data_IF_811362046780
#
_entry.id   IF_811362046780
#
_cell.length_a   1.000
_cell.length_b   1.000
_cell.length_c   1.000
_cell.angle_alpha   90.00
_cell.angle_beta   90.00
_cell.angle_gamma   90.00
#
_symmetry.space_group_name_H-M   'P 1'
#
loop_
_entity.id
_entity.type
_entity.pdbx_description
1 polymer ?
#
# COMPACT_ATOMS: atom_id res chain seq x y z
N UNK A 1 35.16 16.24 61.00
CA UNK A 1 35.60 16.61 59.66
C UNK A 1 35.60 15.33 59.08
N UNK A 2 35.20 14.05 59.13
CA UNK A 2 35.23 12.84 58.10
C UNK A 2 33.76 12.50 57.61
N UNK A 3 32.86 12.28 58.76
CA UNK A 3 31.89 11.82 57.94
C UNK A 3 31.28 12.99 56.58
N UNK A 4 31.80 13.94 55.91
CA UNK A 4 31.19 14.79 55.11
C UNK A 4 32.26 14.26 53.81
N UNK A 5 33.13 13.48 53.95
CA UNK A 5 33.79 13.07 52.70
C UNK A 5 33.27 12.44 52.46
N UNK A 6 32.76 10.42 52.50
CA UNK A 6 32.23 9.91 52.40
C UNK A 6 31.25 9.83 51.66
N UNK A 7 29.94 10.76 52.41
CA UNK A 7 28.68 10.83 51.25
C UNK A 7 29.18 11.65 49.84
N UNK A 8 30.04 11.83 49.69
CA UNK A 8 30.43 13.16 48.24
C UNK A 8 31.24 12.32 47.49
N UNK A 9 31.87 11.21 47.90
CA UNK A 9 32.44 9.96 47.53
C UNK A 9 31.51 9.26 46.68
N UNK A 10 30.55 8.80 47.35
CA UNK A 10 29.75 7.74 46.98
C UNK A 10 28.58 8.05 45.80
N UNK A 11 28.65 9.67 46.09
CA UNK A 11 27.24 10.18 45.12
C UNK A 11 27.78 10.16 43.68
N UNK A 12 29.53 10.45 44.18
CA UNK A 12 29.99 10.41 42.62
C UNK A 12 30.16 9.15 41.97
N UNK A 13 30.10 8.61 42.40
CA UNK A 13 30.58 7.24 42.10
C UNK A 13 29.53 6.61 41.54
N UNK A 14 28.25 7.02 42.39
CA UNK A 14 27.20 6.04 41.33
C UNK A 14 26.55 7.18 40.71
N UNK A 15 27.02 8.19 40.26
CA UNK A 15 26.64 9.01 39.16
C UNK A 15 27.54 8.09 37.96
N UNK A 16 28.48 8.49 38.05
CA UNK A 16 29.73 7.49 37.54
C UNK A 16 29.33 6.36 36.79
N UNK A 17 28.81 5.76 37.26
CA UNK A 17 27.89 3.97 37.44
C UNK A 17 26.90 4.58 36.58
N UNK A 18 25.92 5.38 36.76
CA UNK A 18 24.51 5.65 35.96
C UNK A 18 24.95 6.58 34.91
N UNK A 19 26.04 7.16 34.77
CA UNK A 19 26.55 7.55 33.16
C UNK A 19 27.16 6.42 32.27
N UNK A 20 27.73 5.49 32.52
CA UNK A 20 28.15 4.20 31.77
C UNK A 20 26.78 3.60 31.03
N UNK A 21 26.02 3.85 31.59
CA UNK A 21 24.73 2.79 31.05
C UNK A 21 24.18 3.77 29.78
N UNK A 22 24.70 4.37 29.24
CA UNK A 22 24.48 4.72 27.70
C UNK A 22 25.44 3.87 26.65
N UNK A 23 25.57 2.55 26.59
CA UNK A 23 26.15 2.55 26.10
C UNK A 23 24.54 2.29 24.52
N UNK A 24 24.52 3.03 23.65
CA UNK A 24 23.87 3.02 22.41
C UNK A 24 24.31 1.29 22.59
N UNK A 25 23.54 1.00 21.94
CA UNK A 25 23.45 -0.34 21.66
C UNK A 25 24.63 -0.53 20.33
N UNK A 26 25.84 -1.34 20.88
CA UNK A 26 27.27 -1.40 19.57
C UNK A 26 25.78 -2.05 18.18
N UNK A 27 24.99 -2.74 18.45
CA UNK A 27 24.35 -3.34 17.52
C UNK A 27 23.68 -2.18 16.55
N UNK A 28 22.69 -1.66 17.50
CA UNK A 28 21.71 -0.06 17.19
C UNK A 28 22.41 0.78 16.51
N UNK A 29 23.77 1.13 16.76
CA UNK A 29 24.68 1.63 15.88
C UNK A 29 24.93 1.42 14.50
N UNK A 30 24.97 0.12 14.56
CA UNK A 30 26.04 -0.68 13.17
C UNK A 30 24.71 -0.94 12.09
N UNK A 31 23.49 -0.88 13.30
CA UNK A 31 22.07 -1.40 12.08
C UNK A 31 21.80 0.35 11.63
N UNK A 32 22.18 1.32 12.00
CA UNK A 32 22.31 2.43 11.32
C UNK A 32 22.94 2.49 10.09
N UNK A 33 23.90 1.84 9.63
CA UNK A 33 24.86 2.01 8.38
C UNK A 33 24.41 0.46 7.86
N UNK A 34 24.30 -0.43 8.20
CA UNK A 34 23.08 -1.48 7.52
C UNK A 34 22.54 -0.77 6.56
N UNK A 35 22.99 -1.25 4.88
CA UNK A 35 22.24 -0.29 3.68
C UNK A 35 20.48 -0.57 4.28
N UNK A 36 19.79 0.14 3.95
CA UNK A 36 18.47 0.37 4.51
C UNK A 36 17.73 -0.66 3.67
N UNK A 37 17.38 -1.77 3.92
CA UNK A 37 16.34 -2.44 3.14
C UNK A 37 15.41 -1.44 2.43
N UNK A 38 15.97 -1.98 1.09
CA UNK A 38 14.60 -1.33 0.29
C UNK A 38 13.63 -1.80 0.19
N UNK A 39 12.28 -0.89 -0.67
CA UNK A 39 11.21 -1.96 -0.25
C UNK A 39 11.13 -3.18 -1.82
N UNK A 40 12.27 -3.24 -2.41
CA UNK A 40 12.94 -4.94 -3.20
C UNK A 40 13.71 -5.42 -1.92
N UNK A 41 13.86 -5.49 -0.98
CA UNK A 41 14.35 -6.48 0.31
C UNK A 41 13.22 -7.16 1.21
N UNK A 42 11.87 -7.11 0.78
CA UNK A 42 10.89 -7.34 1.75
C UNK A 42 9.95 -8.41 1.59
N UNK A 43 10.17 -9.55 2.51
CA UNK A 43 9.99 -10.27 2.53
C UNK A 43 8.15 -10.51 2.48
N UNK A 44 7.54 -11.38 1.40
CA UNK A 44 6.27 -10.87 1.73
C UNK A 44 5.65 -12.30 2.95
N UNK A 45 4.73 -11.46 3.97
CA UNK A 45 4.17 -11.80 4.71
C UNK A 45 3.83 -13.96 4.42
N UNK A 46 4.08 -14.66 5.10
CA UNK A 46 3.54 -16.11 5.36
C UNK A 46 2.05 -16.18 4.74
N UNK A 47 1.14 -15.58 5.39
CA UNK A 47 -0.16 -15.64 5.28
C UNK A 47 -0.65 -15.03 4.03
N UNK A 48 0.02 -13.96 3.46
CA UNK A 48 -0.32 -13.14 1.96
C UNK A 48 0.44 -14.31 1.03
N UNK A 49 1.67 -14.69 1.16
CA UNK A 49 1.68 -15.58 0.06
C UNK A 49 1.80 -16.80 -0.22
N UNK A 50 1.00 -17.81 1.25
CA UNK A 50 0.13 -18.90 0.86
C UNK A 50 -1.59 -18.41 0.11
N UNK A 51 -1.97 -17.65 0.22
CA UNK A 51 -3.22 -17.34 -0.37
C UNK A 51 -2.89 -16.84 -1.67
N UNK A 52 -1.92 -16.21 -1.99
CA UNK A 52 -1.71 -15.95 -3.38
C UNK A 52 -1.24 -17.47 -3.91
N UNK A 53 -0.30 -18.31 -3.51
CA UNK A 53 0.15 -19.79 -4.20
C UNK A 53 -1.23 -20.40 -4.35
N UNK A 54 -1.77 -20.82 -3.53
CA UNK A 54 -3.45 -21.31 -3.61
C UNK A 54 -4.26 -20.96 -4.41
N UNK A 55 -4.09 -19.86 -4.65
CA UNK A 55 -5.33 -18.60 -5.55
C UNK A 55 -4.93 -19.00 -6.96
N UNK A 56 -3.09 -19.36 -7.25
CA UNK A 56 -2.68 -19.68 -8.66
C UNK A 56 -2.61 -21.22 -8.65
N UNK A 57 -2.74 -21.66 -7.78
CA UNK A 57 -2.66 -23.56 -8.11
C UNK A 57 -4.37 -23.89 -8.50
N UNK A 58 -5.57 -23.13 -8.24
CA UNK A 58 -6.40 -23.19 -8.67
C UNK A 58 -7.46 -22.61 -9.83
N UNK A 59 -6.82 -21.21 -10.22
CA UNK A 59 -7.36 -20.63 -11.12
C UNK A 59 -6.23 -20.51 -12.78
N UNK A 60 -4.82 -20.78 -12.28
CA UNK A 60 -3.68 -20.28 -13.19
C UNK A 60 -2.96 -21.72 -13.54
N UNK A 61 -3.58 -22.73 -13.03
CA UNK A 61 -3.22 -24.47 -13.14
C UNK A 61 -1.86 -24.57 -13.11
N UNK A 62 -1.05 -24.11 -11.99
CA UNK A 62 0.35 -24.75 -11.74
C UNK A 62 0.05 -26.48 -11.23
N UNK A 63 -0.76 -27.11 -10.99
CA UNK A 63 -0.61 -27.96 -9.97
C UNK A 63 0.10 -29.11 -10.80
N UNK A 64 1.13 -29.73 -9.68
CA UNK A 64 2.09 -30.82 -10.26
C UNK A 64 3.36 -30.02 -10.38
N UNK A 65 3.41 -28.78 -10.93
CA UNK A 65 4.60 -28.11 -11.50
C UNK A 65 5.35 -27.58 -10.45
N UNK A 66 6.48 -27.89 -10.37
CA UNK A 66 7.50 -27.27 -9.42
C UNK A 66 7.75 -25.73 -9.16
N UNK A 67 7.42 -25.24 -8.07
CA UNK A 67 7.46 -23.63 -7.46
C UNK A 67 8.72 -23.45 -7.08
N UNK A 68 9.17 -22.70 -7.78
CA UNK A 68 10.34 -21.82 -6.99
C UNK A 68 10.48 -20.64 -6.69
N UNK A 69 11.40 -20.19 -5.61
CA UNK A 69 11.48 -18.38 -5.25
C UNK A 69 12.98 -17.94 -5.76
N UNK A 70 13.27 -17.24 -6.70
CA UNK A 70 14.74 -17.39 -6.55
C UNK A 70 15.07 -16.08 -6.03
N UNK A 71 14.23 -15.09 -5.85
CA UNK A 71 14.58 -14.10 -5.23
C UNK A 71 14.48 -13.79 -3.74
N UNK A 72 16.03 -13.60 -3.21
CA UNK A 72 16.38 -13.75 -1.54
C UNK A 72 17.78 -12.93 -1.66
N UNK A 73 18.30 -12.09 -0.37
CA UNK A 73 19.10 -11.42 -0.60
C UNK A 73 20.47 -11.94 -1.18
N UNK A 74 21.36 -11.46 -1.89
CA UNK A 74 22.03 -12.26 -2.52
C UNK A 74 22.01 -13.21 -3.58
N UNK A 75 21.07 -13.30 -4.25
CA UNK A 75 20.11 -14.31 -5.02
C UNK A 75 20.44 -13.65 -6.66
N UNK A 76 20.67 -14.22 -7.46
CA UNK A 76 20.95 -14.25 -8.99
C UNK A 76 20.04 -15.22 -9.52
N UNK A 77 19.23 -14.31 -9.88
CA UNK A 77 17.78 -15.01 -10.99
C UNK A 77 18.24 -15.70 -11.84
N UNK A 78 19.16 -14.78 -12.68
CA UNK A 78 19.56 -14.98 -14.21
C UNK A 78 20.61 -16.34 -14.16
N UNK A 79 21.10 -16.64 -12.94
CA UNK A 79 22.00 -17.68 -12.68
C UNK A 79 21.34 -18.81 -12.04
N UNK A 80 19.93 -18.82 -11.30
CA UNK A 80 19.13 -19.81 -10.69
C UNK A 80 19.13 -21.23 -11.45
N UNK A 81 18.96 -22.69 -10.39
CA UNK A 81 18.53 -23.48 -11.64
C UNK A 81 17.17 -23.87 -10.97
N UNK A 82 16.88 -23.74 -12.49
CA UNK A 82 15.24 -23.67 -13.22
C UNK A 82 15.10 -24.78 -12.94
N UNK A 83 13.95 -25.87 -12.52
CA UNK A 83 14.09 -26.90 -12.47
C UNK A 83 13.23 -27.18 -13.95
N UNK A 84 12.49 -27.85 -15.23
CA UNK A 84 11.82 -28.38 -15.92
C UNK A 84 10.98 -28.03 -15.95
N UNK A 85 10.10 -27.31 -16.46
CA UNK A 85 8.40 -27.12 -15.88
C UNK A 85 8.43 -26.52 -14.81
N UNK A 86 9.22 -25.94 -13.75
CA UNK A 86 8.62 -24.82 -12.71
C UNK A 86 8.11 -23.87 -13.29
N UNK A 87 7.58 -23.48 -11.88
CA UNK A 87 6.85 -21.96 -12.09
C UNK A 87 7.71 -20.46 -10.96
N UNK A 88 7.37 -19.98 -11.13
CA UNK A 88 8.08 -18.94 -10.48
C UNK A 88 6.98 -18.47 -9.80
N UNK A 89 6.71 -18.36 -8.52
CA UNK A 89 5.69 -17.86 -7.53
C UNK A 89 6.50 -16.86 -6.64
N UNK A 90 6.87 -15.73 -6.37
CA UNK A 90 7.75 -15.11 -5.51
C UNK A 90 7.66 -13.65 -5.83
N UNK A 91 8.44 -12.80 -4.98
CA UNK A 91 7.88 -11.31 -4.82
C UNK A 91 9.37 -10.89 -5.23
N UNK A 92 9.86 -10.16 -6.60
CA UNK A 92 10.65 -9.59 -7.02
C UNK A 92 11.15 -8.21 -6.53
N UNK A 93 12.34 -8.11 -6.80
CA UNK A 93 12.62 -6.20 -6.98
C UNK A 93 12.12 -5.52 -7.68
N UNK A 94 11.26 -4.67 -7.38
CA UNK A 94 10.22 -4.27 -8.13
C UNK A 94 10.99 -3.10 -9.22
N UNK A 95 12.13 -2.83 -8.73
CA UNK A 95 12.63 -1.87 -9.31
C UNK A 95 13.20 -2.26 -11.14
N UNK A 96 13.32 -3.84 -11.08
CA UNK A 96 13.47 -4.73 -12.41
C UNK A 96 12.95 -5.65 -12.40
N UNK A 97 11.55 -5.16 -12.00
CA UNK A 97 10.76 -6.21 -12.49
C UNK A 97 10.15 -6.25 -14.00
N UNK A 98 10.30 -5.79 -14.76
CA UNK A 98 10.61 -5.62 -16.36
C UNK A 98 11.37 -6.54 -16.70
N UNK A 99 12.80 -6.36 -16.31
CA UNK A 99 14.08 -7.02 -17.08
C UNK A 99 13.17 -8.67 -16.34
N UNK A 100 13.26 -8.93 -15.32
CA UNK A 100 12.70 -10.02 -14.44
C UNK A 100 11.92 -10.88 -15.84
N UNK A 101 10.59 -10.22 -15.64
CA UNK A 101 9.49 -11.34 -16.37
C UNK A 101 9.88 -11.15 -18.34
N UNK A 102 10.52 -10.32 -18.58
CA UNK A 102 11.24 -10.04 -20.22
C UNK A 102 11.98 -11.57 -20.06
N UNK A 103 12.89 -11.55 -19.41
CA UNK A 103 14.14 -12.74 -18.96
C UNK A 103 13.03 -14.44 -18.91
N UNK A 104 11.64 -14.14 -18.28
CA UNK A 104 11.16 -15.53 -18.22
C UNK A 104 10.29 -15.70 -19.37
N UNK A 105 9.81 -14.63 -19.61
CA UNK A 105 9.55 -14.64 -21.17
C UNK A 105 9.93 -15.41 -21.88
N UNK A 106 11.21 -15.01 -22.15
CA UNK A 106 12.36 -15.01 -23.02
C UNK A 106 12.48 -16.50 -23.22
N UNK A 107 12.43 -17.14 -21.91
CA UNK A 107 13.31 -18.11 -22.04
C UNK A 107 12.13 -19.40 -21.82
N UNK A 108 10.79 -19.34 -21.89
CA UNK A 108 9.97 -19.86 -21.97
C UNK A 108 9.78 -20.60 -20.17
N UNK A 109 10.23 -19.52 -19.12
CA UNK A 109 9.80 -20.11 -17.79
C UNK A 109 8.19 -19.24 -17.05
N UNK A 110 7.57 -19.85 -16.64
CA UNK A 110 6.30 -19.94 -16.12
C UNK A 110 6.51 -18.95 -15.15
N UNK A 111 5.53 -17.92 -14.50
CA UNK A 111 5.86 -16.99 -14.01
C UNK A 111 4.38 -16.07 -13.24
N UNK A 112 4.19 -16.23 -11.68
CA UNK A 112 3.18 -15.45 -11.45
C UNK A 112 4.06 -14.48 -10.70
N UNK A 113 4.51 -13.25 -10.28
CA UNK A 113 5.56 -12.55 -9.63
C UNK A 113 4.21 -11.24 -9.30
N UNK A 114 4.66 -10.77 -8.01
CA UNK A 114 4.15 -9.56 -7.27
C UNK A 114 4.94 -8.55 -8.20
N UNK A 115 3.34 -7.26 -8.39
CA UNK A 115 3.80 -6.24 -9.13
C UNK A 115 3.61 -5.08 -8.49
N UNK A 116 4.38 -3.94 -8.81
CA UNK A 116 3.47 -2.75 -8.34
C UNK A 116 2.30 -2.26 -9.40
N UNK A 117 1.11 -1.66 -8.76
CA UNK A 117 -0.07 -1.80 -9.66
C UNK A 117 0.07 -1.07 -10.56
N UNK A 118 0.50 0.36 -10.60
CA UNK A 118 0.98 1.49 -11.61
C UNK A 118 1.28 0.95 -12.69
N UNK A 119 2.51 -0.01 -12.85
CA UNK A 119 3.02 -0.14 -13.91
C UNK A 119 3.12 -1.56 -14.10
N UNK A 120 2.23 -2.30 -14.15
CA UNK A 120 1.60 -3.55 -14.18
C UNK A 120 1.62 -4.09 -15.71
N UNK A 121 0.98 -3.28 -16.22
CA UNK A 121 0.71 -3.50 -17.55
C UNK A 121 1.47 -3.34 -18.72
N UNK A 122 1.49 -4.42 -19.29
CA UNK A 122 2.48 -4.71 -20.58
C UNK A 122 1.86 -5.65 -21.64
N UNK A 123 2.83 -5.72 -22.92
CA UNK A 123 2.32 -6.28 -24.02
C UNK A 123 2.93 -7.70 -23.84
N UNK A 124 3.68 -8.06 -23.37
CA UNK A 124 4.82 -9.11 -23.67
C UNK A 124 4.09 -10.44 -21.96
N UNK A 125 3.10 -9.59 -21.34
CA UNK A 125 2.62 -11.12 -20.66
C UNK A 125 1.59 -10.56 -19.73
N UNK A 126 0.59 -11.00 -19.24
CA UNK A 126 -0.36 -10.95 -18.26
C UNK A 126 -0.64 -10.06 -17.46
N UNK A 127 -1.68 -9.15 -17.14
CA UNK A 127 -1.72 -8.65 -15.52
C UNK A 127 -2.83 -9.01 -14.62
N UNK A 128 -3.09 -9.39 -13.55
CA UNK A 128 -3.85 -9.54 -12.47
C UNK A 128 -3.92 -8.73 -11.20
N UNK A 129 -5.15 -7.77 -11.18
CA UNK A 129 -5.33 -6.55 -10.05
C UNK A 129 -6.41 -7.06 -9.57
N UNK A 130 -5.78 -6.42 -8.03
CA UNK A 130 -6.84 -6.95 -6.63
C UNK A 130 -7.06 -5.97 -6.10
N UNK A 131 -7.09 -4.40 -6.64
CA UNK A 131 -7.40 -2.98 -5.87
C UNK A 131 -7.49 -3.04 -4.48
N UNK A 132 -6.22 -3.87 -4.18
CA UNK A 132 -6.12 -3.47 -2.78
C UNK A 132 -4.76 -3.69 -2.81
N UNK A 133 -4.08 -2.97 -1.33
CA UNK A 133 -2.51 -2.90 -1.21
C UNK A 133 -2.42 -4.23 -0.12
N UNK A 134 -1.07 -4.60 -0.04
CA UNK A 134 -0.29 -5.57 0.63
C UNK A 134 0.40 -4.69 1.58
N UNK A 135 0.65 -5.49 2.63
CA UNK A 135 1.58 -5.25 4.01
C UNK A 135 2.91 -5.90 4.22
N UNK A 136 3.68 -5.44 3.52
CA UNK A 136 4.92 -6.30 3.92
C UNK A 136 5.77 -6.64 5.41
N UNK A 137 6.63 -7.53 5.13
CA UNK A 137 7.01 -7.66 6.76
C UNK A 137 7.73 -6.23 6.81
N UNK A 138 8.00 -5.49 6.74
CA UNK A 138 9.12 -4.42 6.89
C UNK A 138 7.60 -2.79 6.97
N UNK A 139 6.36 -3.12 7.48
CA UNK A 139 5.67 -2.48 7.32
C UNK A 139 5.28 -1.56 6.54
N UNK A 140 5.84 -1.59 5.08
CA UNK A 140 5.53 -0.81 3.99
C UNK A 140 4.17 -1.32 3.49
N UNK A 141 3.43 -0.50 3.39
CA UNK A 141 2.05 -0.59 2.11
C UNK A 141 2.04 -0.54 0.94
N UNK A 142 2.25 -1.37 0.12
CA UNK A 142 2.14 -1.24 -1.44
C UNK A 142 0.90 -1.51 -1.91
N UNK A 143 0.54 -0.58 -3.08
CA UNK A 143 -0.68 -0.94 -4.07
C UNK A 143 -0.03 -2.47 -5.14
N UNK A 144 -0.43 -3.36 -4.83
CA UNK A 144 0.28 -4.45 -5.33
C UNK A 144 -1.04 -4.97 -6.39
N UNK A 145 -0.16 -5.43 -7.70
CA UNK A 145 -1.31 -5.97 -8.78
C UNK A 145 -0.41 -7.21 -8.79
N UNK A 146 -0.34 -8.23 -9.38
CA UNK A 146 0.69 -9.68 -9.90
C UNK A 146 0.28 -9.33 -11.54
N UNK A 147 1.63 -9.88 -12.47
CA UNK A 147 2.17 -10.23 -13.69
C UNK A 147 2.53 -11.86 -13.63
N UNK A 148 2.18 -11.77 -14.92
CA UNK A 148 1.99 -13.73 -15.17
C UNK A 148 2.17 -13.97 -16.63
N UNK A 149 3.14 -15.41 -17.43
CA UNK A 149 3.08 -15.62 -18.49
C UNK A 149 1.68 -16.78 -18.65
N UNK A 150 1.18 -16.95 -17.64
CA UNK A 150 0.32 -18.31 -17.76
C UNK A 150 -0.94 -18.24 -18.16
N UNK A 151 -1.59 -17.07 -18.69
CA UNK A 151 -2.95 -16.60 -18.72
C UNK A 151 -3.57 -16.88 -20.40
N UNK A 152 -1.98 -16.99 -20.87
CA UNK A 152 -2.63 -17.13 -22.17
C UNK A 152 -3.12 -16.41 -23.04
N UNK A 153 -4.24 -15.98 -23.91
CA UNK A 153 -4.28 -15.00 -24.82
C UNK A 153 -5.35 -13.85 -23.93
N UNK A 154 -5.06 -14.08 -22.26
CA UNK A 154 -5.93 -13.28 -21.74
C UNK A 154 -4.72 -11.69 -21.16
N UNK A 155 -4.92 -10.44 -21.63
CA UNK A 155 -3.47 -9.52 -21.45
C UNK A 155 -4.44 -9.15 -20.12
N UNK A 156 -4.93 -8.68 -19.45
CA UNK A 156 -5.34 -8.37 -18.36
C UNK A 156 -6.46 -8.81 -17.55
N UNK A 157 -6.96 -9.33 -15.84
CA UNK A 157 -7.69 -9.07 -15.45
C UNK A 157 -7.84 -8.77 -13.99
N UNK A 158 -9.13 -8.55 -13.11
CA UNK A 158 -9.14 -8.48 -12.11
C UNK A 158 -9.46 -9.68 -11.44
N UNK A 159 -8.86 -9.38 -9.77
CA UNK A 159 -9.02 -10.90 -8.91
C UNK A 159 -9.94 -10.51 -7.70
N UNK A 160 -11.19 -10.49 -7.82
CA UNK A 160 -11.86 -9.45 -6.38
C UNK A 160 -11.95 -11.03 -5.49
N UNK A 161 -11.78 -12.43 -5.82
CA UNK A 161 -11.77 -13.41 -4.70
C UNK A 161 -10.37 -13.52 -4.06
N UNK A 162 -9.21 -13.40 -4.94
CA UNK A 162 -7.87 -13.38 -4.41
C UNK A 162 -7.72 -12.01 -3.49
N UNK A 163 -8.30 -10.54 -3.92
CA UNK A 163 -8.62 -9.61 -2.91
C UNK A 163 -9.27 -9.63 -1.28
N UNK A 164 -10.39 -10.52 -1.63
CA UNK A 164 -11.59 -11.05 -0.34
C UNK A 164 -9.95 -11.62 0.62
N UNK A 165 -9.49 -12.90 -0.14
CA UNK A 165 -8.57 -13.36 0.88
C UNK A 165 -7.78 -12.83 1.40
N UNK A 166 -6.84 -12.54 0.75
CA UNK A 166 -6.00 -11.29 1.00
C UNK A 166 -6.01 -10.33 2.17
N UNK A 167 -7.36 -9.11 2.40
CA UNK A 167 -8.06 -8.74 3.48
C UNK A 167 -8.12 -9.55 4.55
N UNK A 168 -8.69 -10.87 4.67
CA UNK A 168 -8.92 -11.42 5.37
C UNK A 168 -7.75 -12.25 6.01
N UNK A 169 -6.56 -11.87 5.91
CA UNK A 169 -5.38 -12.73 6.33
C UNK A 169 -4.42 -11.50 6.23
N UNK A 170 -4.65 -10.52 6.18
CA UNK A 170 -3.99 -9.03 6.39
C UNK A 170 -4.19 -8.33 7.80
N UNK A 171 -5.00 -9.16 8.34
CA UNK A 171 -6.07 -8.38 9.15
C UNK A 171 -5.61 -7.33 9.93
N UNK A 172 -6.16 -6.24 8.29
CA UNK A 172 -6.53 -4.61 8.44
C UNK A 172 -7.39 -4.30 9.85
N UNK A 173 -6.87 -3.28 11.09
CA UNK A 173 -8.02 -2.74 11.61
C UNK A 173 -9.60 -2.80 11.19
N UNK A 174 -10.15 -2.97 11.68
CA UNK A 174 -11.31 -3.04 11.28
C UNK A 174 -11.34 -1.68 10.89
N UNK A 175 -12.08 -1.51 9.08
CA UNK A 175 -12.37 -0.34 8.73
C UNK A 175 -12.80 0.43 10.03
N UNK A 176 -12.74 1.76 10.17
CA UNK A 176 -13.11 2.62 11.12
C UNK A 176 -14.51 2.93 10.77
N UNK A 177 -15.49 2.94 11.31
CA UNK A 177 -16.97 2.87 11.27
C UNK A 177 -16.98 3.99 10.22
N UNK A 178 -18.09 3.63 8.41
CA UNK A 178 -17.57 5.04 7.96
C UNK A 178 -19.18 4.96 8.22
N UNK A 179 -19.18 6.57 8.57
CA UNK A 179 -20.42 7.32 8.80
C UNK A 179 -20.72 8.03 7.25
N UNK A 180 -22.07 8.28 6.99
CA UNK A 180 -22.89 9.30 5.97
C UNK A 180 -23.08 10.11 6.70
N UNK A 181 -22.65 11.46 6.75
CA UNK A 181 -23.24 13.01 7.19
C UNK A 181 -23.92 13.57 6.43
N UNK A 182 -24.88 13.97 7.29
CA UNK A 182 -26.24 14.81 6.14
C UNK A 182 -25.25 16.14 6.10
N UNK A 183 -25.84 17.03 5.14
CA UNK A 183 -25.48 18.58 4.81
C UNK A 183 -25.32 19.67 5.66
N UNK A 184 -26.19 19.60 7.06
CA UNK A 184 -25.93 20.08 8.40
C UNK A 184 -25.03 19.76 9.16
N UNK A 185 -23.42 18.67 9.12
CA UNK A 185 -22.77 18.45 9.40
C UNK A 185 -21.22 18.74 8.69
N UNK A 186 -20.77 19.36 9.21
CA UNK A 186 -19.47 19.54 8.22
C UNK A 186 -17.89 19.07 9.09
N UNK A 187 -17.03 18.33 8.02
CA UNK A 187 -16.27 17.64 8.74
C UNK A 187 -14.77 17.79 7.94
N UNK A 188 -13.74 18.19 9.24
CA UNK A 188 -12.46 18.10 8.55
C UNK A 188 -12.00 17.69 7.18
N UNK A 189 -12.20 16.35 6.80
CA UNK A 189 -11.85 15.41 6.25
C UNK A 189 -12.90 15.88 4.59
N UNK A 190 -14.28 16.95 4.67
CA UNK A 190 -14.56 17.91 3.45
C UNK A 190 -14.23 18.26 3.22
N UNK A 191 -13.48 19.51 3.97
CA UNK A 191 -12.61 20.73 3.85
C UNK A 191 -11.64 20.32 3.14
N UNK A 192 -10.77 19.16 3.95
CA UNK A 192 -9.63 18.73 3.10
C UNK A 192 -9.62 18.34 1.36
N UNK A 193 -10.91 17.55 1.84
CA UNK A 193 -11.61 17.66 -0.10
C UNK A 193 -11.67 18.63 -0.87
N UNK A 194 -12.22 19.75 -0.43
CA UNK A 194 -12.43 20.83 -0.83
C UNK A 194 -11.31 21.74 -1.58
N UNK A 195 -10.00 21.55 -0.46
CA UNK A 195 -8.78 21.96 -0.50
C UNK A 195 -8.49 21.53 -1.70
N UNK A 196 -8.42 20.02 -1.72
CA UNK A 196 -7.37 19.37 -2.62
C UNK A 196 -8.09 19.35 -4.40
N UNK A 197 -9.48 19.74 -4.42
CA UNK A 197 -9.84 19.87 -5.45
C UNK A 197 -10.40 21.47 -6.34
N UNK A 198 -9.38 21.96 -5.10
CA UNK A 198 -9.04 23.68 -5.88
C UNK A 198 -10.69 24.06 -5.47
N UNK A 199 -11.40 23.98 -4.24
CA UNK A 199 -13.04 24.35 -4.32
C UNK A 199 -12.64 25.48 -2.80
N UNK A 200 -12.98 26.61 -3.17
CA UNK A 200 -12.54 27.23 -1.58
C UNK A 200 -13.98 27.41 -1.45
N UNK A 201 -13.97 27.14 -0.04
CA UNK A 201 -15.41 27.19 0.78
C UNK A 201 -14.69 27.66 2.26
N UNK A 202 -15.69 28.80 3.02
CA UNK A 202 -15.55 28.98 4.11
C UNK A 202 -16.85 28.95 5.08
N UNK A 203 -16.85 28.63 6.20
CA UNK A 203 -17.92 29.37 7.21
C UNK A 203 -17.97 29.98 8.05
N UNK A 204 -18.66 30.81 8.61
CA UNK A 204 -18.59 31.93 9.31
C UNK A 204 -18.54 31.28 10.60
N UNK A 205 -18.09 31.49 11.97
CA UNK A 205 -18.57 31.66 13.24
C UNK A 205 -19.98 31.92 13.57
N UNK A 206 -20.67 32.62 13.00
CA UNK A 206 -22.23 32.97 13.39
C UNK A 206 -22.70 31.85 12.67
N UNK A 207 -22.25 31.66 11.57
CA UNK A 207 -23.24 30.27 11.37
C UNK A 207 -23.04 28.92 10.99
N UNK A 208 -22.40 28.53 12.49
CA UNK A 208 -21.72 27.30 12.75
C UNK A 208 -21.72 26.76 14.50
N UNK A 209 -21.91 26.11 14.56
CA UNK A 209 -21.20 25.60 16.06
C UNK A 209 -20.58 24.33 16.19
N UNK A 210 -19.43 24.75 16.55
CA UNK A 210 -18.45 23.64 16.87
C UNK A 210 -19.10 22.26 18.23
N UNK A 211 -19.12 21.04 18.22
CA UNK A 211 -19.15 19.75 19.13
C UNK A 211 -18.16 19.12 18.95
N UNK A 212 -18.18 18.13 19.28
CA UNK A 212 -17.56 16.76 19.47
C UNK A 212 -18.30 15.76 19.64
N UNK A 213 -19.75 15.83 19.75
CA UNK A 213 -21.32 15.41 19.85
C UNK A 213 -22.02 15.31 19.01
N UNK A 214 -22.17 14.53 18.11
CA UNK A 214 -23.41 14.78 16.78
C UNK A 214 -24.09 13.53 17.39
N UNK A 215 -25.14 13.65 16.48
CA UNK A 215 -26.34 12.56 16.56
C UNK A 215 -26.26 12.18 17.91
N UNK A 216 -26.87 10.56 17.97
CA UNK A 216 -26.76 9.64 19.36
C UNK A 216 -25.28 8.93 19.77
N UNK A 217 -24.59 9.10 18.41
CA UNK A 217 -23.41 8.27 18.40
C UNK A 217 -22.82 9.14 18.83
N UNK A 218 -21.84 8.69 20.72
CA UNK A 218 -21.01 9.25 21.60
C UNK A 218 -19.82 8.60 20.88
N UNK A 219 -18.79 9.47 21.00
CA UNK A 219 -17.32 9.17 20.64
C UNK A 219 -16.90 9.26 19.05
N UNK A 220 -17.28 10.41 18.35
CA UNK A 220 -16.62 10.48 17.36
C UNK A 220 -15.08 11.42 17.82
N UNK A 221 -14.25 10.78 16.54
CA UNK A 221 -13.24 11.04 17.12
C UNK A 221 -12.91 12.40 15.94
N UNK A 222 -12.41 13.69 17.51
CA UNK A 222 -12.29 15.33 16.62
C UNK A 222 -13.37 15.80 16.93
N UNK A 223 -13.77 17.03 16.31
CA UNK A 223 -14.84 17.91 16.49
C UNK A 223 -15.83 17.91 14.69
N UNK A 224 -16.95 17.90 14.65
CA UNK A 224 -17.60 18.44 13.48
C UNK A 224 -18.39 19.94 13.96
N UNK A 225 -18.76 20.95 12.61
CA UNK A 225 -19.62 21.80 12.94
C UNK A 225 -20.99 21.48 12.26
N UNK A 226 -21.79 21.85 13.17
CA UNK A 226 -23.30 22.14 12.63
C UNK A 226 -23.40 23.35 12.52
N UNK A 227 -23.57 23.23 10.86
CA UNK A 227 -24.20 24.21 10.16
C UNK A 227 -25.62 25.20 10.14
N UNK A 228 -26.37 26.04 10.25
CA UNK A 228 -27.30 26.70 9.48
C UNK A 228 -27.75 26.30 7.86
N UNK A 229 -29.05 26.52 7.93
CA UNK A 229 -29.72 25.55 6.46
C UNK A 229 -28.56 26.41 5.59
N UNK A 230 -28.38 27.52 5.61
CA UNK A 230 -27.48 28.68 4.48
C UNK A 230 -26.45 27.85 4.39
N UNK A 231 -25.84 27.63 5.70
CA UNK A 231 -24.08 27.25 5.52
C UNK A 231 -24.52 25.90 4.40
N UNK A 232 -25.44 25.04 5.07
CA UNK A 232 -25.47 23.72 4.69
C UNK A 232 -25.85 23.61 3.06
N UNK A 233 -26.32 24.55 2.42
CA UNK A 233 -26.70 25.13 1.16
C UNK A 233 -25.37 24.80 0.24
N UNK A 234 -24.72 25.93 0.68
CA UNK A 234 -23.40 25.84 0.37
C UNK A 234 -22.22 25.04 0.13
N UNK A 235 -22.15 24.32 1.40
CA UNK A 235 -21.65 22.83 1.82
C UNK A 235 -22.20 22.02 0.70
N UNK A 236 -23.25 21.54 0.17
CA UNK A 236 -23.69 20.65 -0.77
C UNK A 236 -23.80 21.09 -1.80
N UNK A 237 -23.77 22.51 -2.13
CA UNK A 237 -22.86 23.07 -3.24
C UNK A 237 -21.26 22.76 -3.98
N UNK A 238 -20.73 22.95 -2.50
CA UNK A 238 -19.24 22.50 -2.78
C UNK A 238 -19.41 21.30 -3.49
N UNK A 239 -19.98 20.57 -2.19
CA UNK A 239 -19.77 19.08 -2.77
C UNK A 239 -19.88 18.45 -3.96
N UNK A 240 -21.20 18.87 -4.31
CA UNK A 240 -21.33 18.63 -6.14
C UNK A 240 -20.07 19.27 -7.22
N UNK A 241 -19.84 20.59 -6.62
CA UNK A 241 -18.73 21.20 -7.30
C UNK A 241 -17.74 20.37 -6.90
N UNK A 242 -17.34 19.34 -5.76
CA UNK A 242 -16.07 18.13 -5.23
C UNK A 242 -16.15 17.61 -6.25
N UNK A 243 -17.49 17.02 -7.06
CA UNK A 243 -17.80 15.31 -7.45
C UNK A 243 -17.44 15.43 -9.00
N UNK A 244 -18.38 16.61 -9.28
CA UNK A 244 -17.95 16.87 -10.92
C UNK A 244 -16.64 17.70 -11.34
N UNK A 245 -15.67 18.32 -10.33
CA UNK A 245 -13.89 18.29 -10.81
C UNK A 245 -13.37 16.68 -10.69
N UNK A 246 -13.85 15.70 -10.04
CA UNK A 246 -13.58 14.26 -10.17
C UNK A 246 -13.17 13.55 -11.80
N UNK A 247 -13.99 14.06 -12.43
CA UNK A 247 -13.79 14.51 -13.91
C UNK A 247 -12.47 14.55 -14.44
N UNK A 248 -11.69 13.76 -13.81
CA UNK A 248 -10.14 14.20 -14.84
C UNK A 248 -9.92 15.02 -16.14
N UNK A 249 -8.92 15.36 -16.55
CA UNK A 249 -9.01 15.88 -18.22
C UNK A 249 -9.18 14.71 -18.70
N UNK A 250 -10.31 14.71 -19.68
CA UNK A 250 -10.14 13.63 -20.70
C UNK A 250 -9.21 13.66 -21.65
N UNK A 251 -8.32 12.81 -21.85
CA UNK A 251 -7.24 12.55 -22.72
C UNK A 251 -8.03 11.99 -24.11
N UNK A 252 -7.32 13.11 -24.81
CA UNK A 252 -8.03 13.28 -26.53
C UNK A 252 -7.31 12.07 -27.37
N UNK A 253 -7.53 11.37 -27.88
CA UNK A 253 -7.57 10.21 -28.46
C UNK A 253 -6.49 10.84 -30.19
N UNK A 254 -5.21 10.35 -30.35
CA UNK A 254 -4.56 10.39 -31.89
C UNK A 254 -5.57 9.60 -32.69
N UNK A 255 -5.35 9.96 -33.72
CA UNK A 255 -5.67 9.38 -35.32
C UNK A 255 -5.32 8.22 -35.35
N UNK A 256 -3.64 7.35 -34.65
CA UNK A 256 -3.34 6.99 -34.74
C UNK A 256 -3.78 5.95 -34.11
N UNK A 257 -4.13 6.21 -32.19
CA UNK A 257 -4.96 5.28 -32.26
C UNK A 257 -5.88 4.55 -31.82
N UNK A 258 -6.94 5.67 -32.69
CA UNK A 258 -8.26 5.54 -33.06
C UNK A 258 -8.06 4.66 -34.41
N UNK A 259 -6.97 4.37 -35.46
CA UNK A 259 -6.97 3.63 -36.20
C UNK A 259 -6.33 2.10 -35.68
N UNK A 260 -5.21 2.53 -34.55
CA UNK A 260 -5.14 0.66 -33.93
C UNK A 260 -6.35 0.10 -33.38
N UNK A 261 -7.60 1.12 -32.45
CA UNK A 261 -9.17 0.39 -32.18
C UNK A 261 -9.65 0.16 -33.46
N UNK A 262 -9.48 0.90 -34.56
CA UNK A 262 -10.36 0.15 -36.13
C UNK A 262 -10.14 -1.43 -36.46
N UNK A 263 -8.98 -1.49 -35.97
CA UNK A 263 -8.05 -3.46 -36.56
C UNK A 263 -8.29 -3.83 -35.16
N UNK A 264 -8.78 -3.62 -34.34
CA UNK A 264 -9.36 -4.75 -33.44
C UNK A 264 -10.33 -5.02 -33.47
N UNK A 265 -10.39 -6.97 -32.90
CA UNK A 265 -11.81 -7.51 -33.46
C UNK A 265 -12.80 -7.83 -32.54
#
# INVERSE_FOLDING_TARGET
MTHFIFVFLSACILCYLCCMKKNEDYQGFVDKFKPKKTTDDCYTPKPVYDVVLAWVDKHVGIKGRKVVRPFYPGGDFENYNYPEGCVVVDNPPFSIIRKIALFYVQRGIGFFLFSPFASSIHKEYSSVFIGTSITYENGAVVGTAFITNLLGDIQCMSAPDLAAELKRVQKTPSPLRKFSYPNSILRAAQLNTFATRGIPFCVHKKSCHVTRNVGLEKKLFGNSLLLSEKAAAEKAAAEKAAAEKVAGNELVLSAEDLAVIKELV
#
